data_IF_338147400409
#
_entry.id   IF_338147400409
#
_cell.length_a   1.000
_cell.length_b   1.000
_cell.length_c   1.000
_cell.angle_alpha   90.00
_cell.angle_beta   90.00
_cell.angle_gamma   90.00
#
_symmetry.space_group_name_H-M   'P 1'
#
loop_
_entity.id
_entity.type
_entity.pdbx_description
1 polymer ?
#
# COMPACT_ATOMS: atom_id res chain seq x y z
N UNK A 1 -26.36 28.05 -32.97
CA UNK A 1 -25.39 26.68 -32.96
C UNK A 1 -24.62 26.63 -31.89
N UNK A 2 -23.52 27.65 -31.83
CA UNK A 2 -22.06 27.74 -31.08
C UNK A 2 -21.91 27.64 -29.66
N UNK A 3 -23.70 28.02 -29.42
CA UNK A 3 -23.93 28.61 -27.80
C UNK A 3 -24.10 26.79 -26.99
N UNK A 4 -24.22 25.75 -27.71
CA UNK A 4 -25.18 24.56 -27.35
C UNK A 4 -23.25 23.59 -27.55
N UNK A 5 -22.56 24.07 -28.33
CA UNK A 5 -21.17 22.88 -28.43
C UNK A 5 -20.09 23.79 -26.75
N UNK A 6 -20.24 25.21 -26.73
CA UNK A 6 -19.71 25.87 -25.21
C UNK A 6 -20.60 24.77 -24.32
N UNK A 7 -21.49 24.95 -24.22
CA UNK A 7 -22.16 24.22 -23.36
C UNK A 7 -21.88 22.68 -22.89
N UNK A 8 -21.89 22.14 -24.39
CA UNK A 8 -21.42 20.68 -24.11
C UNK A 8 -20.06 20.72 -23.44
N UNK A 9 -18.98 21.53 -24.17
CA UNK A 9 -17.83 21.28 -23.45
C UNK A 9 -17.80 21.72 -22.34
N UNK A 10 -18.01 22.74 -21.55
CA UNK A 10 -18.12 22.89 -20.50
C UNK A 10 -18.78 21.98 -19.19
N UNK A 11 -19.22 21.15 -20.07
CA UNK A 11 -20.07 20.07 -19.46
C UNK A 11 -19.20 18.79 -18.97
N UNK A 12 -18.89 18.44 -20.32
CA UNK A 12 -17.05 17.49 -20.62
C UNK A 12 -16.13 17.96 -19.71
N UNK A 13 -16.16 18.99 -19.52
CA UNK A 13 -14.75 19.41 -18.86
C UNK A 13 -14.96 19.35 -17.34
N UNK A 14 -16.21 19.66 -16.43
CA UNK A 14 -16.32 19.69 -15.77
C UNK A 14 -16.34 18.06 -15.19
N UNK A 15 -16.96 17.11 -16.08
CA UNK A 15 -16.78 15.69 -15.73
C UNK A 15 -15.41 15.30 -15.57
N UNK A 16 -14.32 15.88 -16.79
CA UNK A 16 -13.24 15.35 -16.42
C UNK A 16 -12.46 16.02 -15.38
N UNK A 17 -12.70 17.06 -14.84
CA UNK A 17 -12.21 17.30 -13.57
C UNK A 17 -13.15 16.43 -12.33
N UNK A 18 -14.03 16.12 -12.50
CA UNK A 18 -14.73 15.04 -11.40
C UNK A 18 -13.73 13.89 -11.36
N UNK A 19 -13.25 13.00 -12.22
CA UNK A 19 -12.76 11.58 -12.72
C UNK A 19 -11.66 11.85 -12.29
N UNK A 20 -10.59 13.07 -12.38
CA UNK A 20 -9.61 13.51 -11.98
C UNK A 20 -9.38 13.17 -10.51
N UNK A 21 -10.81 13.96 -9.79
CA UNK A 21 -10.23 14.18 -8.10
C UNK A 21 -10.38 12.80 -7.72
N UNK A 22 -11.59 11.85 -8.37
CA UNK A 22 -11.71 10.49 -7.59
C UNK A 22 -10.52 9.63 -8.38
N UNK A 23 -9.29 9.57 -9.21
CA UNK A 23 -8.36 9.22 -9.33
C UNK A 23 -7.58 9.71 -8.32
N UNK A 24 -7.15 10.63 -7.55
CA UNK A 24 -6.38 11.55 -6.94
C UNK A 24 -6.86 10.48 -5.02
N UNK A 25 -8.30 10.64 -5.02
CA UNK A 25 -8.43 10.11 -3.94
C UNK A 25 -8.05 8.54 -3.84
N UNK A 26 -8.56 7.93 -5.22
CA UNK A 26 -8.21 6.53 -4.88
C UNK A 26 -7.07 5.97 -4.72
N UNK A 27 -5.90 6.93 -5.65
CA UNK A 27 -4.34 6.96 -5.28
C UNK A 27 -3.72 6.93 -4.01
N UNK A 28 -4.54 7.91 -3.26
CA UNK A 28 -4.19 8.50 -1.35
C UNK A 28 -4.65 7.03 -0.75
N UNK A 29 -5.97 6.56 -0.92
CA UNK A 29 -5.72 5.29 -0.35
C UNK A 29 -5.34 3.70 -0.80
N UNK A 30 -4.54 3.79 -1.79
CA UNK A 30 -4.08 2.89 -2.00
C UNK A 30 -2.51 3.01 -1.60
N UNK A 31 -2.13 4.43 -1.81
CA UNK A 31 -0.50 4.85 -0.85
C UNK A 31 -0.72 4.89 0.67
N UNK A 32 -1.96 4.63 1.32
CA UNK A 32 -2.47 4.71 2.78
C UNK A 32 -2.40 2.87 2.80
N UNK A 33 -2.78 1.78 1.90
CA UNK A 33 -2.70 0.16 1.99
C UNK A 33 -1.07 0.15 1.79
N UNK A 34 0.13 1.29 1.03
CA UNK A 34 0.92 0.33 1.31
C UNK A 34 2.33 0.79 2.71
N UNK A 35 1.79 2.42 3.44
CA UNK A 35 2.20 2.64 4.42
C UNK A 35 2.33 1.66 5.17
N UNK A 36 0.80 0.66 5.21
CA UNK A 36 0.77 0.21 6.31
C UNK A 36 1.33 -1.50 6.51
N UNK A 37 0.98 -1.55 5.45
CA UNK A 37 2.08 -2.69 4.77
C UNK A 37 3.73 -2.45 5.04
N UNK A 38 4.11 -1.44 4.87
CA UNK A 38 5.70 -0.99 5.09
C UNK A 38 6.06 -0.85 6.42
N UNK A 39 5.10 0.06 7.37
CA UNK A 39 5.44 -0.28 8.93
C UNK A 39 4.98 -1.57 9.65
N UNK A 40 4.33 -2.15 9.50
CA UNK A 40 4.25 -3.57 9.96
C UNK A 40 5.22 -4.36 9.47
N UNK A 41 5.51 -4.47 7.91
CA UNK A 41 6.50 -5.35 7.80
C UNK A 41 7.96 -5.14 8.79
N UNK A 42 8.20 -3.69 8.96
CA UNK A 42 9.53 -3.39 9.63
C UNK A 42 8.98 -3.18 10.69
N UNK A 43 7.83 -3.30 11.50
CA UNK A 43 7.93 -3.78 12.94
C UNK A 43 7.85 -5.44 13.31
N UNK A 44 7.14 -6.03 12.55
CA UNK A 44 7.11 -7.22 12.71
C UNK A 44 8.21 -8.21 12.65
N UNK A 45 9.18 -7.59 11.72
CA UNK A 45 10.65 -8.09 11.22
C UNK A 45 11.51 -7.84 12.41
N UNK A 46 11.66 -6.40 13.00
CA UNK A 46 12.21 -5.88 14.08
C UNK A 46 12.04 -6.33 15.69
N UNK A 47 10.83 -6.73 15.60
CA UNK A 47 10.46 -7.65 16.75
C UNK A 47 10.88 -8.91 17.05
N UNK A 48 11.47 -9.59 16.17
CA UNK A 48 11.57 -10.53 15.38
C UNK A 48 13.60 -11.03 15.75
N UNK A 49 14.05 -10.21 15.91
CA UNK A 49 15.03 -9.40 15.59
C UNK A 49 15.82 -9.68 14.26
N UNK A 50 14.95 -10.03 13.10
CA UNK A 50 15.44 -10.05 11.85
C UNK A 50 16.04 -8.66 11.24
N UNK A 51 17.16 -9.22 10.45
CA UNK A 51 17.67 -7.99 9.48
C UNK A 51 17.17 -8.24 7.85
N UNK A 52 17.31 -7.62 7.02
CA UNK A 52 16.55 -7.95 5.85
C UNK A 52 16.92 -8.88 5.10
N UNK A 53 18.44 -9.17 5.25
CA UNK A 53 18.85 -10.39 4.70
C UNK A 53 18.83 -11.69 5.48
N UNK A 54 18.25 -11.60 6.65
CA UNK A 54 17.68 -13.34 6.99
C UNK A 54 16.10 -13.12 6.86
N UNK A 55 15.49 -12.07 6.89
CA UNK A 55 13.93 -12.23 6.45
C UNK A 55 13.49 -12.64 4.81
N UNK A 56 15.23 -12.25 4.00
CA UNK A 56 14.86 -12.60 2.60
C UNK A 56 14.94 -14.42 2.40
N UNK A 57 16.18 -14.54 3.33
CA UNK A 57 15.92 -16.23 3.53
C UNK A 57 15.31 -17.04 3.45
N UNK A 58 14.28 -16.78 5.14
CA UNK A 58 12.87 -17.30 5.24
C UNK A 58 11.73 -16.88 4.60
N UNK A 59 11.48 -16.16 4.02
CA UNK A 59 10.58 -15.32 3.45
C UNK A 59 10.96 -16.29 2.00
N UNK A 60 11.87 -16.43 1.39
CA UNK A 60 12.50 -17.04 -0.16
C UNK A 60 11.88 -15.42 -0.75
N UNK A 61 12.20 -14.10 -0.74
CA UNK A 61 12.07 -12.58 -1.13
C UNK A 61 13.67 -12.15 -1.43
N UNK A 62 13.30 -11.79 -2.42
CA UNK A 62 15.00 -11.01 -2.34
C UNK A 62 14.96 -9.61 -1.58
N UNK A 63 16.15 -9.93 -0.79
CA UNK A 63 16.27 -8.53 0.36
C UNK A 63 16.08 -6.79 -0.45
N UNK A 64 16.36 -7.07 -2.00
CA UNK A 64 15.91 -5.71 -2.56
C UNK A 64 14.36 -5.38 -2.38
N UNK A 65 13.57 -6.06 -2.52
CA UNK A 65 11.71 -6.55 -2.90
C UNK A 65 11.85 -5.71 -1.34
N UNK A 66 12.30 -6.62 -0.54
CA UNK A 66 12.15 -6.11 1.08
C UNK A 66 11.74 -4.76 1.41
N UNK A 67 13.25 -4.35 1.17
CA UNK A 67 13.64 -2.67 1.05
C UNK A 67 12.71 -1.86 0.18
N UNK A 68 11.94 -2.37 -0.88
CA UNK A 68 10.95 -1.53 -1.25
C UNK A 68 9.99 -1.38 -0.47
N UNK A 69 9.42 -2.45 -0.03
CA UNK A 69 7.95 -2.80 0.73
C UNK A 69 7.82 -2.25 1.85
N UNK A 70 9.38 -1.85 2.42
CA UNK A 70 9.49 -1.21 3.96
C UNK A 70 9.54 0.42 3.84
N UNK A 71 9.51 1.28 2.44
CA UNK A 71 9.82 2.22 2.16
C UNK A 71 8.65 2.92 1.37
N UNK A 72 7.16 1.81 0.77
CA UNK A 72 6.13 1.45 0.50
C UNK A 72 6.11 1.94 -1.11
N UNK A 73 7.49 2.18 -1.05
CA UNK A 73 7.98 2.17 -3.06
C UNK A 73 7.31 1.07 -3.78
N UNK A 74 6.68 0.20 -3.46
CA UNK A 74 6.22 -0.94 -4.45
C UNK A 74 4.62 -1.66 -3.34
N UNK A 75 3.80 -2.20 -4.86
CA UNK A 75 2.95 -2.98 -4.30
C UNK A 75 3.03 -4.21 -4.11
N UNK A 76 3.09 -4.83 -3.17
CA UNK A 76 3.56 -6.29 -3.17
C UNK A 76 2.10 -7.43 -3.39
N UNK A 77 2.49 -8.29 -4.20
CA UNK A 77 1.29 -9.31 -4.97
C UNK A 77 0.97 -10.19 -3.25
N UNK A 78 -0.37 -10.65 -3.46
CA UNK A 78 -0.86 -11.40 -2.42
C UNK A 78 0.24 -12.80 -1.97
N UNK A 79 0.57 -13.10 -2.86
CA UNK A 79 1.45 -14.53 -2.91
C UNK A 79 3.05 -13.84 -1.84
N UNK A 80 3.16 -12.68 -2.60
CA UNK A 80 4.51 -11.71 -1.85
C UNK A 80 4.27 -11.49 -0.36
N UNK A 81 3.12 -11.08 0.15
CA UNK A 81 2.50 -10.99 1.38
C UNK A 81 2.42 -12.38 1.89
N UNK A 82 1.98 -13.86 1.73
CA UNK A 82 2.11 -14.60 2.02
C UNK A 82 3.46 -15.12 2.52
N UNK A 83 4.08 -15.06 1.17
CA UNK A 83 5.51 -15.76 1.72
C UNK A 83 6.35 -14.68 2.56
N UNK A 84 6.09 -13.71 3.12
CA UNK A 84 6.76 -13.19 3.70
C UNK A 84 5.89 -13.32 5.33
N UNK A 85 5.23 -13.54 5.54
CA UNK A 85 4.03 -13.28 6.42
C UNK A 85 4.26 -14.80 7.13
N UNK A 86 4.66 -15.61 5.90
CA UNK A 86 5.33 -17.56 6.52
C UNK A 86 7.21 -16.93 6.83
N UNK A 87 7.31 -16.23 6.20
CA UNK A 87 9.32 -16.08 7.12
C UNK A 87 8.94 -15.41 8.18
N UNK A 88 7.90 -14.18 8.67
CA UNK A 88 8.11 -13.91 10.05
C UNK A 88 6.79 -15.15 10.85
N UNK A 89 6.48 -16.21 10.63
CA UNK A 89 5.82 -17.06 10.91
C UNK A 89 4.86 -16.33 11.81
N UNK A 90 3.85 -15.37 10.89
CA UNK A 90 2.78 -14.95 11.66
C UNK A 90 1.61 -14.96 10.10
N UNK A 91 0.15 -14.39 10.28
CA UNK A 91 -0.86 -14.49 9.78
C UNK A 91 -0.40 -13.50 8.33
N UNK A 92 -0.44 -13.54 7.22
CA UNK A 92 -0.83 -12.39 6.30
C UNK A 92 -1.40 -11.25 6.81
N UNK A 93 -2.91 -11.04 7.33
CA UNK A 93 -3.29 -10.39 7.40
C UNK A 93 -2.90 -9.01 8.81
N UNK A 94 -1.85 -10.01 9.45
CA UNK A 94 -0.65 -9.18 10.42
C UNK A 94 -0.12 -7.93 9.49
N UNK A 95 0.10 -8.28 8.67
CA UNK A 95 0.82 -7.26 7.63
C UNK A 95 -0.42 -6.03 6.84
N UNK A 96 -1.69 -6.01 7.32
CA UNK A 96 -2.29 -5.57 6.31
C UNK A 96 -3.20 -4.92 7.43
N UNK A 97 -3.27 -5.13 9.16
CA UNK A 97 -3.82 -3.98 9.73
C UNK A 97 -3.39 -3.07 9.92
N UNK A 98 -4.57 -1.96 10.42
CA UNK A 98 -4.40 -0.83 10.45
C UNK A 98 -4.25 -0.89 12.20
N UNK A 99 -3.36 0.16 12.97
CA UNK A 99 -3.25 -0.03 14.30
C UNK A 99 -4.50 1.05 14.51
N UNK A 100 -5.45 0.93 15.10
CA UNK A 100 -6.25 1.85 15.29
C UNK A 100 -5.83 2.43 17.03
N UNK A 101 -5.01 3.33 16.75
CA UNK A 101 -4.74 3.94 18.56
C UNK A 101 -6.28 4.27 19.24
N UNK A 102 -6.77 3.18 19.97
CA UNK A 102 -8.17 3.00 20.58
C UNK A 102 -7.73 2.52 22.12
N UNK A 103 -6.71 1.99 22.57
CA UNK A 103 -6.12 2.07 24.13
C UNK A 103 -4.89 3.03 24.29
N UNK A 104 -5.26 4.39 24.79
CA UNK A 104 -5.08 4.91 25.74
C UNK A 104 -6.07 5.75 26.83
N UNK A 105 -6.97 4.60 27.04
CA UNK A 105 -8.51 5.33 28.05
C UNK A 105 -8.00 4.60 29.18
#
# INVERSE_FOLDING_TARGET
MHKNIEAEQRKIDKEVESLQQMKAALNKEIDNINSIIAENLKTLRTERNLNLGQLAKLSDISKVMLSQIEKGDTNPTINTLWKIAKGLKVLYISLLEQKNMILML
#
